data_IF_103111571795
#
_entry.id   IF_103111571795
#
_cell.length_a   1.000
_cell.length_b   1.000
_cell.length_c   1.000
_cell.angle_alpha   90.00
_cell.angle_beta   90.00
_cell.angle_gamma   90.00
#
_symmetry.space_group_name_H-M   'P 1'
#
loop_
_entity.id
_entity.type
_entity.pdbx_description
1 polymer ?
#
# COMPACT_ATOMS: atom_id res chain seq x y z
N UNK A 1 24.40 -6.42 63.29
CA UNK A 1 24.90 -5.21 62.43
C UNK A 1 23.91 -5.26 61.50
N UNK A 2 22.68 -4.33 62.18
CA UNK A 2 21.44 -3.70 61.80
C UNK A 2 21.47 -2.51 61.07
N UNK A 3 21.68 -2.16 59.90
CA UNK A 3 21.58 -0.51 59.44
C UNK A 3 20.50 0.06 58.74
N UNK A 4 19.76 0.93 59.83
CA UNK A 4 18.80 1.55 59.48
C UNK A 4 18.98 2.74 59.28
N UNK A 5 18.26 3.32 57.83
CA UNK A 5 18.53 4.80 57.16
C UNK A 5 16.80 4.89 56.47
N UNK A 6 16.33 5.83 57.93
CA UNK A 6 15.52 7.01 57.50
C UNK A 6 15.26 7.05 56.14
N UNK A 7 13.70 7.67 56.24
CA UNK A 7 13.17 8.02 55.44
C UNK A 7 12.45 9.70 55.76
N UNK A 8 12.18 11.08 54.75
CA UNK A 8 11.81 12.01 55.34
C UNK A 8 11.61 12.34 54.03
N UNK A 9 11.03 13.72 53.74
CA UNK A 9 9.79 13.71 53.22
C UNK A 9 9.32 14.92 51.58
N UNK A 10 7.99 14.41 51.54
CA UNK A 10 6.98 14.81 50.92
C UNK A 10 7.97 16.42 50.50
N UNK A 11 7.82 16.94 49.61
CA UNK A 11 7.71 18.49 49.36
C UNK A 11 6.39 18.97 48.23
N UNK A 12 5.63 19.24 47.97
CA UNK A 12 3.86 19.76 46.84
C UNK A 12 4.68 20.71 46.61
N UNK A 13 4.70 20.54 45.15
CA UNK A 13 4.58 21.75 44.17
C UNK A 13 3.24 21.72 43.06
N UNK A 14 2.63 22.92 43.51
CA UNK A 14 2.22 23.98 42.55
C UNK A 14 1.28 23.36 41.18
N UNK A 15 0.14 23.38 41.51
CA UNK A 15 -0.62 23.29 39.87
C UNK A 15 -0.13 24.30 39.03
N UNK A 16 -0.02 23.44 37.48
CA UNK A 16 -0.54 24.48 36.59
C UNK A 16 -1.57 23.84 35.64
N UNK A 17 -2.43 25.38 35.76
CA UNK A 17 -3.27 24.52 34.84
C UNK A 17 -3.15 24.49 33.24
N UNK A 18 -2.85 23.05 32.95
CA UNK A 18 -2.90 22.66 31.37
C UNK A 18 -4.40 22.97 30.51
N UNK A 19 -4.56 24.01 29.88
CA UNK A 19 -5.44 24.36 29.09
C UNK A 19 -5.93 23.39 27.61
N UNK A 20 -7.31 22.78 28.04
CA UNK A 20 -7.93 21.97 27.10
C UNK A 20 -7.85 22.83 25.92
N UNK A 21 -6.79 22.01 24.75
CA UNK A 21 -6.98 22.52 23.19
C UNK A 21 -8.40 22.13 22.83
N UNK A 22 -9.66 22.63 22.34
CA UNK A 22 -10.14 22.22 21.96
C UNK A 22 -10.37 22.16 20.39
N UNK A 23 -10.64 20.55 19.89
CA UNK A 23 -10.15 19.98 18.80
C UNK A 23 -10.15 18.90 18.80
N UNK A 24 -11.22 17.78 19.49
CA UNK A 24 -11.88 16.53 18.93
C UNK A 24 -13.36 16.96 18.88
N UNK A 25 -13.80 17.32 17.81
CA UNK A 25 -15.57 17.02 17.74
C UNK A 25 -15.07 16.09 16.73
N UNK A 26 -14.84 14.74 17.07
CA UNK A 26 -15.48 13.76 16.34
C UNK A 26 -16.95 13.90 15.96
N UNK A 27 -17.33 13.87 14.35
CA UNK A 27 -18.66 13.85 13.97
C UNK A 27 -19.72 13.28 14.53
N UNK A 28 -20.38 13.33 14.80
CA UNK A 28 -21.75 12.56 15.12
C UNK A 28 -21.87 11.20 14.17
N UNK A 29 -21.55 9.87 14.29
CA UNK A 29 -22.44 8.56 13.46
C UNK A 29 -23.38 9.33 13.18
N UNK A 30 -24.03 9.73 11.51
CA UNK A 30 -25.40 10.14 11.19
C UNK A 30 -26.11 8.92 11.28
N UNK A 31 -27.62 8.87 12.09
CA UNK A 31 -28.41 8.17 11.50
C UNK A 31 -28.77 8.23 10.47
N UNK A 32 -29.24 6.96 9.72
CA UNK A 32 -29.85 6.91 8.17
C UNK A 32 -30.86 8.19 7.38
N UNK A 33 -30.61 9.38 8.32
CA UNK A 33 -31.63 10.64 7.63
C UNK A 33 -30.45 10.80 6.63
N UNK A 34 -30.99 11.40 5.38
CA UNK A 34 -30.46 11.96 3.87
C UNK A 34 -28.94 12.04 3.88
N UNK A 35 -28.55 10.91 3.73
CA UNK A 35 -27.03 10.98 3.22
C UNK A 35 -26.59 11.93 2.00
N UNK A 36 -25.46 12.68 2.03
CA UNK A 36 -24.97 13.76 1.12
C UNK A 36 -24.86 13.03 0.11
N UNK A 37 -25.17 12.78 -1.22
CA UNK A 37 -24.93 13.04 -2.75
C UNK A 37 -23.70 13.27 -3.78
N UNK A 38 -23.08 12.48 -4.01
CA UNK A 38 -21.66 12.61 -4.96
C UNK A 38 -21.56 12.40 -6.23
N UNK A 39 -20.88 12.85 -6.75
CA UNK A 39 -20.53 11.85 -8.15
C UNK A 39 -19.02 12.04 -8.46
N UNK A 40 -18.56 10.84 -9.66
CA UNK A 40 -17.43 10.73 -9.57
C UNK A 40 -15.93 11.91 -9.62
N UNK A 41 -17.04 13.09 -10.62
CA UNK A 41 -16.38 14.14 -10.46
C UNK A 41 -15.98 14.89 -9.29
N UNK A 42 -17.16 14.92 -8.61
CA UNK A 42 -17.02 15.63 -7.13
C UNK A 42 -16.13 14.96 -6.53
N UNK A 43 -15.60 13.81 -6.19
CA UNK A 43 -14.60 13.15 -5.54
C UNK A 43 -13.16 13.49 -6.25
N UNK A 44 -13.25 13.10 -7.61
CA UNK A 44 -11.96 13.53 -8.50
C UNK A 44 -11.30 15.41 -7.89
N UNK A 45 -12.01 15.98 -7.40
CA UNK A 45 -11.65 17.41 -7.19
C UNK A 45 -10.36 17.46 -6.01
N UNK A 46 -10.87 16.18 -4.55
CA UNK A 46 -10.18 15.47 -3.79
C UNK A 46 -9.06 14.96 -3.94
N UNK A 47 -7.88 15.07 -4.72
CA UNK A 47 -6.73 14.00 -4.64
C UNK A 47 -5.43 14.44 -4.16
N UNK A 48 -5.53 15.39 -3.40
CA UNK A 48 -4.04 15.92 -2.61
C UNK A 48 -4.02 15.79 -1.23
N UNK A 49 -2.77 15.24 -0.54
CA UNK A 49 -2.32 15.09 0.67
C UNK A 49 -3.43 16.04 2.11
N UNK A 50 -3.61 17.20 1.41
CA UNK A 50 -4.44 18.30 2.63
C UNK A 50 -5.87 18.18 1.86
N UNK A 51 -6.33 17.19 1.37
CA UNK A 51 -7.88 17.26 0.61
C UNK A 51 -7.60 15.93 -0.48
N UNK A 52 -8.21 15.19 0.35
CA UNK A 52 -8.08 13.60 0.06
C UNK A 52 -9.46 12.85 0.26
N UNK A 53 -10.69 12.67 -0.98
CA UNK A 53 -11.70 11.78 -0.67
C UNK A 53 -11.39 10.46 -1.71
N UNK A 54 -12.29 9.56 -0.67
CA UNK A 54 -11.98 8.17 -1.64
C UNK A 54 -13.45 7.29 -1.84
N UNK A 55 -13.77 6.50 -2.62
CA UNK A 55 -14.90 5.69 -2.90
C UNK A 55 -14.45 3.98 -2.70
N UNK A 56 -15.39 3.91 -2.05
CA UNK A 56 -15.41 2.44 -1.36
C UNK A 56 -16.86 2.01 -1.45
N UNK A 57 -17.12 0.55 -2.17
CA UNK A 57 -18.70 0.26 -2.19
C UNK A 57 -19.82 1.18 -1.99
N UNK A 58 -19.32 2.66 -3.21
CA UNK A 58 -20.27 3.39 -3.59
C UNK A 58 -20.42 4.41 -2.19
N UNK A 59 -19.73 4.15 -1.41
CA UNK A 59 -19.95 5.06 0.08
C UNK A 59 -18.82 5.96 -0.59
N UNK A 60 -18.68 7.51 -0.25
CA UNK A 60 -17.64 8.65 -0.33
C UNK A 60 -17.34 8.74 1.01
N UNK A 61 -16.18 9.10 1.17
CA UNK A 61 -15.28 9.09 2.55
C UNK A 61 -14.17 10.34 2.72
N UNK A 62 -14.28 11.01 3.45
CA UNK A 62 -13.16 12.29 3.39
C UNK A 62 -12.10 11.84 4.18
N UNK A 63 -11.09 10.86 3.87
CA UNK A 63 -9.91 10.49 4.85
C UNK A 63 -9.16 11.70 5.05
N UNK A 64 -9.03 12.37 4.79
CA UNK A 64 -7.84 13.37 4.97
C UNK A 64 -7.20 13.59 6.59
N UNK A 65 -8.21 13.94 7.18
CA UNK A 65 -7.87 13.80 8.21
C UNK A 65 -6.98 12.40 9.44
N UNK A 66 -7.30 11.67 8.62
CA UNK A 66 -6.98 9.79 8.50
C UNK A 66 -5.32 9.50 7.89
N UNK A 67 -5.31 10.19 6.93
CA UNK A 67 -3.82 10.17 5.82
C UNK A 67 -2.64 10.06 7.20
N UNK A 68 -2.78 10.94 7.80
CA UNK A 68 -0.91 10.55 8.63
C UNK A 68 -0.87 9.61 9.58
N UNK A 69 -2.34 8.85 9.73
CA UNK A 69 -2.36 7.99 10.77
C UNK A 69 -2.27 6.53 9.64
N UNK A 70 -2.57 6.62 9.15
CA UNK A 70 -2.84 5.40 7.92
C UNK A 70 -1.48 4.65 7.55
N UNK A 71 -1.62 3.10 8.66
CA UNK A 71 -0.70 2.25 8.65
C UNK A 71 0.06 1.95 7.12
N UNK A 72 -0.70 2.25 5.82
CA UNK A 72 -0.08 1.63 4.56
C UNK A 72 0.75 2.73 4.06
N UNK A 73 0.37 4.19 5.01
CA UNK A 73 1.30 5.20 5.06
C UNK A 73 0.83 5.67 3.37
N UNK A 74 2.22 6.39 2.40
CA UNK A 74 2.25 6.11 0.92
C UNK A 74 0.94 6.06 0.04
N UNK A 75 0.69 4.55 -0.04
CA UNK A 75 -0.38 3.47 -0.27
C UNK A 75 -1.53 4.59 -0.44
N UNK A 76 -1.98 5.15 0.48
CA UNK A 76 -3.03 5.79 0.11
C UNK A 76 -3.40 6.95 -0.80
N UNK A 77 -2.55 6.97 -1.25
CA UNK A 77 -2.51 8.34 -2.58
C UNK A 77 -2.74 7.57 -3.77
N UNK A 78 -2.34 6.65 -3.55
CA UNK A 78 -2.28 5.29 -5.12
C UNK A 78 -3.72 5.59 -5.79
N UNK A 79 -4.59 5.72 -4.99
CA UNK A 79 -6.72 6.33 -5.53
C UNK A 79 -6.79 7.96 -5.21
N UNK A 80 -6.01 8.47 -5.07
CA UNK A 80 -6.37 10.22 -4.13
C UNK A 80 -7.38 10.31 -5.42
N UNK A 81 -8.43 10.63 -4.59
CA UNK A 81 -9.97 11.56 -5.55
C UNK A 81 -10.95 10.66 -6.28
N UNK A 82 -10.40 8.71 -6.48
CA UNK A 82 -10.92 7.82 -6.78
C UNK A 82 -11.57 6.66 -6.01
N UNK A 83 -11.87 5.87 -6.97
CA UNK A 83 -12.51 4.58 -6.77
C UNK A 83 -11.47 3.57 -6.18
N UNK A 84 -11.59 3.07 -4.96
CA UNK A 84 -10.59 2.21 -4.32
C UNK A 84 -11.33 0.76 -4.01
N UNK A 85 -12.11 0.56 -4.35
CA UNK A 85 -12.75 -0.49 -3.56
C UNK A 85 -11.82 -2.14 -3.92
N UNK A 86 -11.61 -2.44 -4.43
CA UNK A 86 -10.30 -3.89 -5.00
C UNK A 86 -9.60 -3.30 -3.94
N UNK A 87 -8.86 -2.31 -4.05
CA UNK A 87 -7.47 -1.54 -3.79
C UNK A 87 -7.86 -2.07 -1.98
N UNK A 88 -8.74 -1.40 -1.60
CA UNK A 88 -9.48 -1.40 -0.11
C UNK A 88 -9.58 -2.91 0.73
N UNK A 89 -10.47 -3.60 -0.26
CA UNK A 89 -10.92 -5.03 -0.11
C UNK A 89 -9.60 -5.94 0.18
N UNK A 90 -8.29 -5.82 -1.00
CA UNK A 90 -7.42 -6.48 -0.90
C UNK A 90 -6.61 -6.35 0.36
N UNK A 91 -6.43 -5.30 0.39
CA UNK A 91 -5.22 -5.41 1.60
C UNK A 91 -5.63 -4.91 2.90
N UNK A 92 -7.11 -4.81 3.27
CA UNK A 92 -7.61 -4.19 4.31
C UNK A 92 -8.24 -5.64 5.37
N UNK A 93 -7.91 -6.07 6.30
CA UNK A 93 -8.84 -6.92 7.10
C UNK A 93 -10.10 -6.13 7.02
N UNK A 94 -11.25 -6.96 7.24
CA UNK A 94 -12.74 -6.93 7.62
C UNK A 94 -13.08 -5.64 8.73
N UNK A 95 -12.36 -5.31 9.98
CA UNK A 95 -12.61 -4.96 10.53
C UNK A 95 -12.00 -3.18 10.65
N UNK A 96 -11.75 -2.90 9.22
CA UNK A 96 -10.97 -1.78 9.14
C UNK A 96 -12.24 -0.66 8.14
N UNK A 97 -13.61 -1.87 7.76
CA UNK A 97 -14.85 -0.95 7.48
C UNK A 97 -14.85 -0.31 8.69
N UNK A 98 -15.04 -0.58 9.95
CA UNK A 98 -15.57 -0.13 10.84
C UNK A 98 -15.09 1.37 11.09
N UNK A 99 -13.55 1.79 10.70
CA UNK A 99 -12.67 2.34 11.08
C UNK A 99 -13.63 3.52 9.91
N UNK A 100 -13.17 2.83 8.57
CA UNK A 100 -13.71 3.58 7.39
C UNK A 100 -14.79 4.13 7.32
N UNK A 101 -15.57 3.79 8.14
CA UNK A 101 -17.28 4.62 7.86
C UNK A 101 -17.41 5.64 8.80
N UNK A 102 -16.44 5.69 9.93
CA UNK A 102 -16.25 7.40 10.50
C UNK A 102 -15.85 8.34 9.71
N UNK A 103 -15.41 8.12 8.52
CA UNK A 103 -14.96 8.79 7.67
C UNK A 103 -15.97 9.51 6.29
N UNK A 104 -17.41 8.43 6.29
CA UNK A 104 -18.27 8.56 5.54
C UNK A 104 -18.95 10.03 5.63
N UNK A 105 -18.97 10.41 4.39
CA UNK A 105 -19.54 11.98 3.93
C UNK A 105 -20.95 11.79 3.18
N UNK A 106 -20.98 10.34 2.35
CA UNK A 106 -22.23 10.47 2.04
C UNK A 106 -22.01 9.30 0.59
N UNK A 107 -22.88 9.33 -0.22
CA UNK A 107 -23.02 8.15 -1.36
C UNK A 107 -23.01 8.36 -2.58
N UNK A 108 -22.05 7.52 -3.32
CA UNK A 108 -21.85 7.85 -5.25
C UNK A 108 -23.16 7.92 -5.89
N UNK A 109 -23.61 9.01 -6.18
CA UNK A 109 -24.38 8.77 -7.86
C UNK A 109 -23.90 8.50 -8.59
N UNK A 110 -24.13 7.11 -9.46
CA UNK A 110 -23.62 7.34 -10.70
C UNK A 110 -24.46 7.82 -11.68
N UNK A 111 -23.77 8.44 -12.52
CA UNK A 111 -23.93 9.29 -14.00
C UNK A 111 -23.87 8.66 -14.91
N UNK A 112 -24.95 8.38 -15.67
CA UNK A 112 -24.77 7.78 -17.09
C UNK A 112 -24.02 8.42 -18.35
N UNK A 113 -23.12 7.85 -18.85
CA UNK A 113 -22.19 8.63 -20.05
C UNK A 113 -21.42 9.78 -19.24
N UNK A 114 -21.28 9.81 -18.05
CA UNK A 114 -19.79 10.49 -17.55
C UNK A 114 -18.56 9.62 -17.50
N UNK A 115 -17.56 10.11 -18.35
CA UNK A 115 -16.29 9.16 -18.08
C UNK A 115 -15.77 8.58 -16.95
N UNK A 116 -15.84 9.57 -16.03
CA UNK A 116 -15.34 8.99 -14.78
C UNK A 116 -15.80 8.07 -14.14
N UNK A 117 -17.19 7.88 -14.53
CA UNK A 117 -18.61 7.16 -13.98
C UNK A 117 -18.14 5.78 -14.98
N UNK A 118 -17.78 5.45 -16.20
CA UNK A 118 -18.00 4.16 -16.99
C UNK A 118 -16.52 3.45 -16.35
N UNK A 119 -15.61 3.81 -15.38
CA UNK A 119 -14.24 3.41 -14.87
C UNK A 119 -14.89 2.82 -13.67
N UNK A 120 -16.22 3.08 -13.36
CA UNK A 120 -16.11 2.28 -12.03
C UNK A 120 -17.00 1.21 -11.98
N UNK A 121 -16.23 0.12 -11.55
CA UNK A 121 -16.58 -1.48 -11.50
C UNK A 121 -17.66 -1.64 -10.52
N UNK A 122 -18.77 -2.02 -10.90
CA UNK A 122 -19.43 -2.90 -9.71
C UNK A 122 -19.17 -4.29 -9.41
N UNK A 123 -18.86 -4.52 -7.95
CA UNK A 123 -18.32 -5.86 -7.31
C UNK A 123 -19.71 -6.50 -6.76
N UNK A 124 -19.86 -7.50 -7.11
CA UNK A 124 -20.43 -8.54 -5.70
C UNK A 124 -19.83 -8.01 -4.72
N UNK A 125 -20.73 -8.51 -3.53
CA UNK A 125 -20.69 -8.45 -2.03
C UNK A 125 -20.47 -9.69 -1.72
N UNK A 126 -19.25 -10.65 -1.90
CA UNK A 126 -18.50 -11.76 -1.59
C UNK A 126 -17.35 -11.50 -0.41
N UNK A 127 -17.80 -10.40 0.38
CA UNK A 127 -16.60 -10.31 1.67
C UNK A 127 -17.74 -10.85 2.75
N UNK A 128 -18.84 -11.72 2.54
CA UNK A 128 -19.76 -12.58 3.54
C UNK A 128 -19.22 -13.93 3.44
N UNK A 129 -19.44 -14.28 5.13
CA UNK A 129 -19.20 -15.81 5.44
C UNK A 129 -19.59 -16.56 4.09
N UNK A 130 -19.06 -17.89 3.95
CA UNK A 130 -19.23 -18.53 3.10
C UNK A 130 -19.28 -18.21 1.78
N UNK A 131 -18.84 -17.32 0.95
CA UNK A 131 -18.64 -16.39 -0.28
C UNK A 131 -16.98 -17.18 -0.03
N UNK A 132 -16.87 -17.82 -1.72
CA UNK A 132 -15.01 -17.89 -1.59
C UNK A 132 -14.16 -17.22 -1.56
N UNK A 133 -14.69 -15.64 -1.46
CA UNK A 133 -13.30 -14.32 -1.21
C UNK A 133 -13.13 -14.20 0.01
N UNK A 134 -14.20 -14.41 1.07
CA UNK A 134 -14.29 -14.09 3.03
C UNK A 134 -13.11 -15.16 3.07
N UNK A 135 -14.00 -16.66 2.37
CA UNK A 135 -13.84 -17.56 3.06
C UNK A 135 -11.73 -17.98 2.78
N UNK A 136 -11.24 -17.81 1.38
CA UNK A 136 -10.10 -18.20 1.36
C UNK A 136 -8.81 -16.73 2.27
N UNK A 137 -9.86 -15.53 2.31
CA UNK A 137 -8.86 -14.28 2.71
C UNK A 137 -8.75 -14.97 4.55
N UNK A 138 -10.05 -15.50 5.04
CA UNK A 138 -10.34 -16.03 6.15
C UNK A 138 -9.08 -17.24 6.68
N UNK A 139 -8.68 -17.90 5.71
CA UNK A 139 -8.06 -19.32 5.63
C UNK A 139 -6.58 -18.96 5.78
N UNK A 140 -6.69 -17.95 4.69
CA UNK A 140 -4.97 -17.34 4.59
C UNK A 140 -4.44 -16.68 6.02
N UNK A 141 -5.06 -16.02 6.11
CA UNK A 141 -4.92 -14.81 7.22
C UNK A 141 -4.71 -16.24 8.54
N UNK A 142 -5.37 -17.47 8.76
CA UNK A 142 -5.71 -18.31 10.01
C UNK A 142 -4.17 -18.84 9.72
N UNK A 143 -3.83 -19.48 8.34
CA UNK A 143 -2.89 -19.76 8.00
C UNK A 143 -1.48 -19.05 8.19
N UNK A 144 -1.50 -17.86 8.53
CA UNK A 144 -0.09 -17.46 9.03
C UNK A 144 -0.17 -17.27 10.27
N UNK A 145 -1.61 -17.03 10.83
CA UNK A 145 -1.59 -16.39 12.14
C UNK A 145 -1.22 -17.89 13.54
N UNK A 146 -1.77 -19.22 12.63
CA UNK A 146 -1.48 -20.63 13.29
C UNK A 146 0.30 -21.33 13.24
N UNK A 147 0.44 -21.04 12.48
CA UNK A 147 1.89 -21.07 12.01
C UNK A 147 2.76 -20.27 12.58
N UNK A 148 2.56 -18.69 12.58
CA UNK A 148 3.39 -17.73 13.98
C UNK A 148 4.38 -16.94 12.47
N UNK A 149 3.74 -17.08 11.24
CA UNK A 149 4.41 -16.73 9.77
C UNK A 149 3.73 -15.01 10.13
N UNK A 150 5.30 -14.40 9.89
CA UNK A 150 4.82 -13.01 9.48
C UNK A 150 4.31 -12.98 7.49
N UNK A 151 2.97 -12.61 7.20
CA UNK A 151 3.21 -12.50 5.47
C UNK A 151 3.74 -11.34 4.73
N UNK A 152 4.64 -11.02 5.85
CA UNK A 152 5.05 -9.35 4.85
C UNK A 152 6.94 -9.80 5.04
N UNK A 153 7.03 -10.50 6.07
CA UNK A 153 8.40 -11.04 5.81
C UNK A 153 9.19 -12.34 5.89
N UNK A 154 9.96 -12.70 5.43
CA UNK A 154 10.83 -14.14 5.68
C UNK A 154 11.97 -13.76 5.52
N UNK A 155 13.14 -14.55 6.40
CA UNK A 155 14.66 -13.98 6.06
C UNK A 155 15.26 -14.32 4.75
N UNK A 156 14.77 -15.48 3.48
CA UNK A 156 15.44 -15.63 2.46
C UNK A 156 14.91 -14.59 1.35
N UNK A 157 14.32 -13.17 1.96
CA UNK A 157 13.86 -12.18 1.14
C UNK A 157 14.96 -11.57 1.33
N UNK A 158 15.59 -11.52 2.14
CA UNK A 158 16.90 -10.60 2.46
C UNK A 158 18.20 -11.10 2.00
N UNK A 159 18.48 -12.84 2.07
CA UNK A 159 19.38 -13.20 1.10
C UNK A 159 19.09 -13.48 -0.22
N UNK A 160 18.09 -13.43 -0.64
CA UNK A 160 17.78 -13.34 -2.18
C UNK A 160 18.04 -11.82 -2.31
N UNK A 161 17.81 -11.14 -1.88
CA UNK A 161 17.67 -9.37 -1.90
C UNK A 161 19.64 -8.80 -2.06
N UNK A 162 20.19 -9.77 -1.24
CA UNK A 162 21.87 -9.69 -1.16
C UNK A 162 22.29 -10.56 -2.49
N UNK A 163 21.94 -11.43 -2.60
CA UNK A 163 22.52 -12.27 -3.87
C UNK A 163 22.46 -11.44 -5.08
N UNK A 164 20.93 -10.74 -5.11
CA UNK A 164 20.83 -10.27 -6.59
C UNK A 164 21.57 -9.07 -6.67
N UNK A 165 21.48 -7.86 -5.44
CA UNK A 165 22.57 -6.58 -5.37
C UNK A 165 23.66 -6.87 -5.75
N UNK A 166 24.40 -7.85 -5.13
CA UNK A 166 25.51 -7.94 -5.14
C UNK A 166 25.93 -9.01 -6.54
N UNK A 167 25.20 -9.45 -7.62
CA UNK A 167 25.25 -10.29 -8.77
C UNK A 167 25.32 -8.51 -9.61
N UNK A 168 24.83 -7.82 -9.59
CA UNK A 168 24.45 -6.51 -10.10
C UNK A 168 25.70 -6.14 -10.27
N UNK A 169 26.46 -5.69 -9.02
CA UNK A 169 27.68 -4.97 -8.69
C UNK A 169 29.03 -5.96 -9.71
N UNK A 170 29.26 -7.11 -9.12
CA UNK A 170 29.78 -8.38 -9.89
C UNK A 170 29.95 -8.29 -11.01
N UNK A 171 29.08 -8.50 -11.49
CA UNK A 171 28.13 -8.71 -13.10
C UNK A 171 28.69 -7.16 -13.82
N UNK A 172 28.48 -6.03 -13.14
CA UNK A 172 28.94 -4.99 -13.77
C UNK A 172 30.21 -4.63 -13.87
N UNK A 173 30.68 -4.54 -13.11
CA UNK A 173 32.35 -4.67 -12.50
C UNK A 173 32.71 -5.40 -13.24
N UNK A 174 32.70 -6.62 -13.47
CA UNK A 174 33.24 -7.72 -13.58
C UNK A 174 33.47 -7.94 -15.27
N UNK A 175 32.26 -7.47 -15.90
CA UNK A 175 32.21 -7.20 -17.84
C UNK A 175 32.93 -5.99 -17.80
N UNK A 176 33.08 -4.70 -17.44
CA UNK A 176 33.38 -3.61 -18.11
C UNK A 176 34.54 -3.04 -17.20
N UNK A 177 35.16 -3.37 -16.25
CA UNK A 177 36.18 -3.12 -14.93
C UNK A 177 37.52 -4.10 -15.03
N UNK A 178 37.04 -5.15 -14.91
CA UNK A 178 38.23 -6.12 -14.44
C UNK A 178 39.19 -6.64 -15.64
N UNK A 179 40.36 -6.43 -15.52
CA UNK A 179 41.69 -6.28 -16.15
C UNK A 179 41.52 -7.90 -16.50
N UNK A 180 41.81 -8.10 -17.33
CA UNK A 180 42.04 -9.87 -18.09
C UNK A 180 40.88 -10.70 -18.11
N UNK A 181 39.75 -10.19 -18.37
CA UNK A 181 38.71 -10.71 -18.84
C UNK A 181 38.55 -11.41 -19.52
N UNK A 182 38.66 -12.52 -20.01
CA UNK A 182 38.53 -12.66 -21.57
C UNK A 182 36.51 -12.51 -22.36
N UNK A 183 36.80 -12.91 -23.32
CA UNK A 183 35.73 -12.13 -24.08
C UNK A 183 34.14 -13.29 -23.25
N UNK A 184 34.48 -14.08 -23.12
CA UNK A 184 33.06 -15.64 -23.22
C UNK A 184 32.97 -15.02 -21.39
N UNK A 185 33.96 -15.07 -20.67
CA UNK A 185 33.78 -14.68 -19.00
C UNK A 185 33.13 -13.36 -19.24
N UNK A 186 33.55 -12.21 -20.03
CA UNK A 186 32.86 -10.96 -20.16
C UNK A 186 30.80 -11.00 -20.42
N UNK A 187 30.92 -12.16 -21.72
CA UNK A 187 29.71 -11.91 -21.94
C UNK A 187 28.81 -13.07 -20.77
N UNK A 188 29.30 -13.84 -20.01
CA UNK A 188 28.35 -14.53 -19.12
C UNK A 188 28.09 -13.77 -17.90
N UNK A 189 29.31 -12.57 -17.21
CA UNK A 189 29.22 -11.46 -16.61
C UNK A 189 27.60 -10.43 -16.63
N UNK A 190 27.82 -10.54 -18.44
CA UNK A 190 26.97 -9.45 -18.54
C UNK A 190 25.80 -10.09 -18.58
N UNK A 191 25.57 -11.38 -18.68
CA UNK A 191 24.24 -11.86 -18.77
C UNK A 191 23.74 -12.11 -17.15
N UNK A 192 24.65 -12.87 -15.92
CA UNK A 192 24.52 -12.28 -14.90
C UNK A 192 23.64 -10.90 -14.31
N UNK A 193 24.18 -10.03 -14.75
CA UNK A 193 24.15 -8.32 -14.96
C UNK A 193 22.63 -8.23 -15.31
N UNK A 194 22.09 -8.80 -16.37
CA UNK A 194 21.32 -8.67 -17.15
C UNK A 194 19.95 -9.39 -16.06
N UNK A 195 20.24 -10.41 -15.53
CA UNK A 195 19.38 -11.61 -14.73
C UNK A 195 18.96 -10.85 -14.00
N UNK A 196 19.91 -10.52 -13.10
CA UNK A 196 20.15 -9.50 -11.40
C UNK A 196 19.17 -8.67 -11.75
N UNK A 197 19.56 -7.42 -12.48
CA UNK A 197 18.42 -6.63 -12.56
C UNK A 197 17.07 -6.80 -13.11
N UNK A 198 16.69 -7.82 -14.46
CA UNK A 198 15.36 -8.79 -13.70
C UNK A 198 14.83 -9.12 -12.91
N UNK A 199 15.91 -9.55 -11.71
CA UNK A 199 15.07 -9.84 -10.61
C UNK A 199 14.88 -9.11 -9.83
N UNK A 200 15.18 -8.10 -9.78
CA UNK A 200 15.57 -6.66 -8.77
C UNK A 200 13.35 -6.11 -9.18
N UNK A 201 13.32 -6.31 -10.44
CA UNK A 201 11.65 -6.00 -10.41
C UNK A 201 10.76 -7.02 -10.66
N UNK A 202 11.14 -8.26 -10.78
CA UNK A 202 9.82 -9.69 -10.60
C UNK A 202 10.52 -9.94 -8.86
N UNK A 203 11.68 -9.65 -8.02
CA UNK A 203 11.27 -9.40 -6.38
C UNK A 203 11.45 -8.24 -5.56
N UNK A 204 12.72 -8.09 -5.39
CA UNK A 204 13.15 -6.77 -4.35
C UNK A 204 12.01 -5.71 -4.38
N UNK A 205 11.89 -4.93 -5.61
CA UNK A 205 10.93 -3.54 -5.53
C UNK A 205 9.50 -4.00 -5.77
N UNK A 206 9.62 -5.86 -6.38
CA UNK A 206 8.32 -5.83 -6.51
C UNK A 206 7.37 -6.65 -5.57
N UNK A 207 8.25 -6.95 -4.41
CA UNK A 207 7.70 -6.93 -3.42
C UNK A 207 7.65 -6.35 -1.84
N UNK A 208 8.51 -5.40 -1.98
CA UNK A 208 8.46 -3.94 -1.74
C UNK A 208 7.47 -3.13 -2.20
N UNK A 209 7.00 -2.94 -3.04
CA UNK A 209 5.98 -2.15 -3.61
C UNK A 209 4.78 -2.22 -3.45
N UNK A 210 4.45 -3.52 -2.96
CA UNK A 210 3.08 -4.25 -2.05
C UNK A 210 3.56 -4.08 -0.93
N UNK A 211 4.86 -3.36 -0.02
CA UNK A 211 4.47 -2.89 1.24
C UNK A 211 4.96 -4.19 2.06
N UNK A 212 5.63 -5.25 1.59
CA UNK A 212 6.31 -5.98 2.38
C UNK A 212 8.09 -5.90 2.48
N UNK A 213 8.89 -6.74 3.01
CA UNK A 213 9.97 -5.87 3.43
C UNK A 213 10.15 -5.35 5.64
N UNK A 214 8.85 -6.24 5.81
CA UNK A 214 8.97 -6.13 7.29
C UNK A 214 8.43 -4.15 7.94
N UNK A 215 8.54 -4.11 8.97
CA UNK A 215 8.33 -3.05 9.51
C UNK A 215 8.48 -1.32 9.45
N UNK A 216 9.89 -1.03 9.39
CA UNK A 216 10.71 0.17 9.16
C UNK A 216 10.41 0.54 7.67
N UNK A 217 9.46 1.57 7.89
CA UNK A 217 8.93 2.60 6.16
C UNK A 217 10.37 2.93 5.42
N UNK A 218 11.38 3.70 6.47
CA UNK A 218 13.11 3.81 5.60
C UNK A 218 13.29 2.85 4.97
N UNK A 219 13.29 1.38 5.33
CA UNK A 219 13.81 0.58 5.14
C UNK A 219 12.98 0.35 3.56
N UNK A 220 11.40 0.08 3.77
CA UNK A 220 10.44 -0.59 2.69
C UNK A 220 10.73 0.07 1.92
N UNK A 221 11.03 2.00 1.57
CA UNK A 221 11.12 2.73 0.85
C UNK A 221 12.64 2.60 0.41
N UNK A 222 13.37 2.03 0.55
CA UNK A 222 14.96 2.20 0.38
C UNK A 222 14.91 0.81 -1.19
N UNK A 223 13.89 -0.32 -0.18
CA UNK A 223 13.75 -1.60 -1.24
C UNK A 223 13.00 -1.24 -2.70
N UNK A 224 11.72 -0.49 -2.37
CA UNK A 224 10.98 0.57 -3.41
C UNK A 224 11.70 1.00 -4.30
N UNK A 225 12.67 1.65 -4.08
CA UNK A 225 13.70 2.71 -4.77
C UNK A 225 14.40 1.38 -5.69
N UNK A 226 14.89 0.33 -5.52
CA UNK A 226 15.98 -0.34 -5.98
C UNK A 226 15.23 -0.29 -7.52
N UNK A 227 13.77 -0.07 -7.97
CA UNK A 227 13.42 -0.12 -9.31
C UNK A 227 14.06 1.00 -10.06
N UNK A 228 14.19 2.37 -9.38
CA UNK A 228 14.89 3.37 -10.07
C UNK A 228 16.32 3.42 -9.89
N UNK A 229 16.97 2.53 -9.21
CA UNK A 229 18.30 2.31 -9.13
C UNK A 229 18.58 1.54 -10.74
N UNK A 230 18.07 0.56 -11.07
CA UNK A 230 18.39 -0.18 -12.21
C UNK A 230 18.06 0.36 -13.14
N UNK A 231 17.11 1.64 -13.47
CA UNK A 231 16.62 2.43 -14.53
C UNK A 231 14.98 2.46 -14.76
N UNK A 232 14.24 2.46 -13.64
CA UNK A 232 12.48 2.17 -14.28
C UNK A 232 11.74 2.74 -12.84
N UNK A 233 10.75 3.56 -13.14
CA UNK A 233 10.28 4.01 -12.22
C UNK A 233 9.51 3.12 -11.10
N UNK A 234 9.55 3.72 -9.50
CA UNK A 234 8.91 2.87 -8.54
C UNK A 234 7.42 3.33 -8.39
N UNK A 235 7.43 4.63 -9.04
CA UNK A 235 6.11 4.96 -9.11
C UNK A 235 5.37 4.99 -10.01
N UNK A 236 5.87 4.71 -11.58
CA UNK A 236 4.89 4.70 -12.93
C UNK A 236 4.46 2.76 -12.39
N UNK A 237 5.66 2.16 -11.90
CA UNK A 237 5.01 0.37 -11.67
C UNK A 237 4.23 0.29 -10.97
N UNK A 238 4.01 0.74 -9.24
CA UNK A 238 3.14 0.92 -8.80
C UNK A 238 1.62 1.10 -9.52
N UNK A 239 1.68 2.51 -10.18
CA UNK A 239 0.25 3.03 -11.18
C UNK A 239 -0.18 2.49 -11.94
N UNK A 240 0.71 1.05 -12.57
CA UNK A 240 0.14 0.38 -13.97
C UNK A 240 0.10 -1.04 -13.08
N UNK A 241 0.91 -1.84 -12.15
CA UNK A 241 0.71 -2.92 -11.84
C UNK A 241 -0.43 -3.08 -10.44
N UNK A 242 0.06 -1.86 -9.51
CA UNK A 242 -0.63 -2.29 -8.74
C UNK A 242 -2.10 -1.62 -8.65
N UNK A 243 -1.95 -0.27 -9.38
CA UNK A 243 -3.52 0.19 -9.48
C UNK A 243 -4.42 -0.12 -10.64
N UNK A 244 -3.06 -0.43 -11.73
CA UNK A 244 -4.15 -1.10 -12.89
C UNK A 244 -4.29 -2.54 -13.16
N UNK A 245 -3.19 -3.26 -12.78
CA UNK A 245 -3.24 -4.75 -13.28
C UNK A 245 -4.03 -5.84 -12.05
N UNK A 246 -3.43 -5.43 -10.92
CA UNK A 246 -4.33 -5.83 -9.31
C UNK A 246 -5.47 -5.53 -8.69
N UNK A 247 -5.62 -4.66 -9.26
CA UNK A 247 -6.87 -4.12 -9.08
C UNK A 247 -8.20 -4.69 -9.95
N UNK A 248 -7.41 -4.98 -11.19
CA UNK A 248 -8.71 -5.30 -12.25
C UNK A 248 -7.58 -6.65 -13.18
N UNK A 249 -7.19 -7.53 -12.42
CA UNK A 249 -6.32 -8.45 -12.79
C UNK A 249 -7.45 -9.10 -14.22
N UNK A 250 -7.19 -9.58 -15.76
CA UNK A 250 -7.56 -10.25 -16.81
C UNK A 250 -8.54 -9.69 -16.23
N UNK A 251 -9.34 -8.00 -16.71
CA UNK A 251 -10.32 -7.63 -17.09
C UNK A 251 -10.55 -6.92 -18.47
N UNK A 252 -10.99 -7.20 -19.42
CA UNK A 252 -11.01 -6.59 -20.51
C UNK A 252 -10.84 -4.98 -20.62
N UNK A 253 -10.64 -4.06 -21.20
CA UNK A 253 -10.69 -3.08 -21.12
C UNK A 253 -9.92 -2.19 -20.03
N UNK A 254 -10.17 -2.80 -19.17
CA UNK A 254 -9.59 -1.80 -17.47
C UNK A 254 -8.03 -2.64 -17.43
N UNK A 255 -7.91 -3.40 -17.64
CA UNK A 255 -6.10 -3.99 -16.92
C UNK A 255 -5.56 -3.33 -17.98
N UNK A 256 -4.35 -2.31 -17.95
CA UNK A 256 -3.15 -2.03 -18.40
C UNK A 256 -2.72 -3.08 -19.00
N UNK A 257 -2.49 -4.30 -18.27
CA UNK A 257 -1.39 -5.10 -18.65
C UNK A 257 -1.84 -6.27 -19.88
N UNK A 258 -2.76 -6.12 -20.04
CA UNK A 258 -3.80 -7.28 -21.39
C UNK A 258 -3.74 -6.50 -22.44
N UNK A 259 -3.36 -5.57 -22.70
CA UNK A 259 -3.61 -4.49 -23.80
C UNK A 259 -2.38 -4.76 -24.95
N UNK A 260 -2.79 -6.04 -25.52
CA UNK A 260 -1.57 -6.78 -26.47
C UNK A 260 -1.71 -5.91 -28.07
N UNK A 261 -2.58 -5.14 -28.30
CA UNK A 261 -2.74 -4.69 -29.61
C UNK A 261 -3.82 -2.92 -29.51
N UNK A 262 -3.18 -2.47 -30.32
CA UNK A 262 -4.35 -1.20 -30.25
C UNK A 262 -5.84 -1.78 -31.01
N UNK A 263 -7.05 -0.76 -30.73
CA UNK A 263 -8.26 -0.59 -31.40
C UNK A 263 -7.87 -0.24 -32.47
N UNK A 264 -8.00 -1.33 -33.43
CA UNK A 264 -7.78 -0.45 -34.91
C UNK A 264 -9.01 1.21 -35.13
#
# INVERSE_FOLDING_TARGET
TTTTTTTMPMTTRRGGRKMARDGDRGAPAATEASRAVYTAEDVSAHNTPGDLWVIVRGGVYDVTSFVPKHPGGNMIYVKAGGECTQLFDSYHPEKARAVLEKYRIGDLKRVRGDAMDEDIVEYEDDLVEGKFFADVKAGAAKYFKDNKIDPRVHWEMYVKTFVILAGIVIGHYGSFFAPGVSFGAALALAVLHGTCKAEVGVSIQHDANHGAYGNSRTWLHAMQLTLDVVGASSFMWKQQHVVGHHAYTNVEGIDPDIRCSEKD
#
